data_IF_275469290076
#
_entry.id   IF_275469290076
#
_cell.length_a   1.000
_cell.length_b   1.000
_cell.length_c   1.000
_cell.angle_alpha   90.00
_cell.angle_beta   90.00
_cell.angle_gamma   90.00
#
_symmetry.space_group_name_H-M   'P 1'
#
loop_
_entity.id
_entity.type
_entity.pdbx_description
1 polymer ?
#
# COMPACT_ATOMS: atom_id res chain seq x y z
N UNK A 1 -9.43 -20.31 -51.01
CA UNK A 1 -10.58 -19.08 -50.25
C UNK A 1 -9.98 -18.27 -50.04
N UNK A 2 -9.71 -17.43 -50.52
CA UNK A 2 -8.69 -16.29 -49.76
C UNK A 2 -9.36 -15.07 -49.48
N UNK A 3 -10.87 -15.21 -49.79
CA UNK A 3 -11.98 -13.40 -49.77
C UNK A 3 -12.00 -13.75 -48.13
N UNK A 4 -11.88 -14.52 -47.31
CA UNK A 4 -12.45 -14.77 -45.72
C UNK A 4 -11.40 -13.83 -44.49
N UNK A 5 -10.00 -13.81 -45.73
CA UNK A 5 -8.76 -13.29 -44.80
C UNK A 5 -9.03 -11.78 -44.73
N UNK A 6 -9.28 -11.47 -46.00
CA UNK A 6 -9.26 -9.67 -47.05
C UNK A 6 -10.78 -8.87 -46.32
N UNK A 7 -11.73 -9.69 -45.74
CA UNK A 7 -12.69 -8.98 -45.35
C UNK A 7 -12.79 -8.96 -43.31
N UNK A 8 -11.80 -9.48 -43.22
CA UNK A 8 -11.03 -9.26 -41.38
C UNK A 8 -10.47 -8.39 -41.31
N UNK A 9 -9.65 -8.22 -42.45
CA UNK A 9 -8.87 -6.49 -42.56
C UNK A 9 -9.38 -5.40 -42.72
N UNK A 10 -10.65 -5.39 -43.92
CA UNK A 10 -11.21 -3.94 -44.11
C UNK A 10 -12.26 -3.61 -42.70
N UNK A 11 -12.61 -4.70 -41.67
CA UNK A 11 -13.02 -3.86 -40.93
C UNK A 11 -12.22 -3.23 -39.82
N UNK A 12 -11.00 -3.34 -40.06
CA UNK A 12 -10.07 -2.55 -39.13
C UNK A 12 -10.14 -0.99 -39.30
N UNK A 13 -10.52 -0.48 -40.16
CA UNK A 13 -10.84 0.68 -41.10
C UNK A 13 -11.89 1.39 -40.23
N UNK A 14 -12.78 0.96 -39.49
CA UNK A 14 -13.59 1.78 -38.88
C UNK A 14 -13.37 2.30 -37.45
N UNK A 15 -12.69 3.56 -37.24
CA UNK A 15 -12.24 3.84 -35.89
C UNK A 15 -11.94 3.22 -35.12
N UNK A 16 -11.09 2.92 -34.30
CA UNK A 16 -11.22 1.92 -33.08
C UNK A 16 -12.09 2.87 -32.14
N UNK A 17 -12.97 1.83 -31.71
CA UNK A 17 -13.30 2.80 -30.13
C UNK A 17 -12.06 2.97 -29.36
N UNK A 18 -12.32 3.83 -28.22
CA UNK A 18 -11.30 4.35 -27.70
C UNK A 18 -11.49 3.30 -26.48
N UNK A 19 -11.91 2.48 -26.25
CA UNK A 19 -12.53 1.02 -25.42
C UNK A 19 -11.46 0.22 -26.24
N UNK A 20 -11.52 0.16 -27.29
CA UNK A 20 -10.65 -0.92 -28.30
C UNK A 20 -9.22 -0.78 -28.16
N UNK A 21 -9.09 0.98 -27.82
CA UNK A 21 -7.46 1.58 -27.80
C UNK A 21 -6.82 1.19 -26.52
N UNK A 22 -7.57 1.32 -25.58
CA UNK A 22 -7.29 1.35 -24.41
C UNK A 22 -7.30 -0.30 -24.19
N UNK A 23 -8.25 -0.91 -23.77
CA UNK A 23 -7.73 -2.86 -24.36
C UNK A 23 -6.63 -3.09 -24.83
N UNK A 24 -6.58 -2.77 -26.49
CA UNK A 24 -5.08 -2.78 -26.77
C UNK A 24 -3.41 -2.50 -26.02
N UNK A 25 -3.73 -0.94 -25.26
CA UNK A 25 -2.63 -0.65 -24.81
C UNK A 25 -2.22 -1.87 -23.67
N UNK A 26 -3.61 -1.55 -22.69
CA UNK A 26 -3.42 -2.25 -21.32
C UNK A 26 -3.57 -3.90 -20.98
N UNK A 27 -3.92 -4.71 -22.22
CA UNK A 27 -3.96 -5.78 -22.08
C UNK A 27 -2.80 -6.51 -22.75
N UNK A 28 -2.22 -5.79 -24.17
CA UNK A 28 -0.91 -5.92 -25.13
C UNK A 28 0.37 -5.74 -24.51
N UNK A 29 0.64 -5.97 -22.92
CA UNK A 29 1.75 -6.12 -22.43
C UNK A 29 3.06 -6.23 -23.63
N UNK A 30 3.12 -6.44 -24.45
CA UNK A 30 4.67 -6.62 -25.43
C UNK A 30 4.49 -5.44 -26.00
N UNK A 31 3.95 -4.10 -26.18
CA UNK A 31 4.15 -2.78 -26.54
C UNK A 31 5.52 -2.68 -25.57
N UNK A 32 6.46 -1.10 -26.13
CA UNK A 32 6.94 -1.09 -24.95
C UNK A 32 6.62 0.19 -23.98
N UNK A 33 5.75 0.75 -24.62
CA UNK A 33 4.65 1.70 -23.32
C UNK A 33 3.63 0.90 -22.78
N UNK A 34 3.24 -0.80 -22.61
CA UNK A 34 2.78 -1.20 -21.85
C UNK A 34 4.29 -1.30 -20.39
N UNK A 35 4.86 -1.99 -20.90
CA UNK A 35 6.28 -1.98 -20.15
C UNK A 35 7.19 -0.44 -19.26
N UNK A 36 6.75 0.79 -20.27
CA UNK A 36 7.33 1.82 -19.23
C UNK A 36 5.96 1.81 -18.33
N UNK A 37 4.75 1.94 -18.55
CA UNK A 37 3.72 2.10 -17.77
C UNK A 37 4.09 0.89 -16.62
N UNK A 38 4.21 0.01 -16.29
CA UNK A 38 4.57 -1.10 -15.23
C UNK A 38 5.88 -0.88 -14.78
N UNK A 39 7.23 -0.04 -15.00
CA UNK A 39 8.29 0.14 -14.72
C UNK A 39 7.91 1.78 -13.71
N UNK A 40 7.08 2.76 -14.18
CA UNK A 40 6.83 3.63 -13.31
C UNK A 40 5.99 3.30 -12.48
N UNK A 41 4.83 2.61 -12.56
CA UNK A 41 3.88 2.38 -11.70
C UNK A 41 4.97 1.33 -10.26
N UNK A 42 5.71 0.77 -10.58
CA UNK A 42 6.75 -0.18 -9.53
C UNK A 42 6.95 1.13 -8.82
N UNK A 43 7.90 2.16 -9.83
CA UNK A 43 8.40 2.93 -8.94
C UNK A 43 7.35 3.77 -7.93
N UNK A 44 5.81 3.86 -8.65
CA UNK A 44 5.53 4.94 -7.69
C UNK A 44 4.95 3.92 -6.36
N UNK A 45 4.67 2.47 -6.80
CA UNK A 45 4.68 1.69 -5.44
C UNK A 45 5.84 2.12 -3.99
N UNK A 46 7.04 2.05 -5.22
CA UNK A 46 8.16 1.72 -3.42
C UNK A 46 8.28 3.25 -3.07
N UNK A 47 7.90 4.43 -3.85
CA UNK A 47 7.47 5.04 -3.36
C UNK A 47 6.46 5.75 -2.25
N UNK A 48 5.20 5.10 -2.87
CA UNK A 48 4.14 5.22 -1.56
C UNK A 48 4.73 4.32 -0.17
N UNK A 49 5.01 3.24 -0.49
CA UNK A 49 6.14 2.72 0.58
C UNK A 49 7.19 3.28 1.43
N UNK A 50 8.22 3.97 0.89
CA UNK A 50 8.79 4.61 1.33
C UNK A 50 8.11 6.26 2.38
N UNK A 51 7.34 6.31 1.69
CA UNK A 51 6.09 7.70 2.37
C UNK A 51 5.29 6.85 3.51
N UNK A 52 4.86 5.41 3.35
CA UNK A 52 4.65 4.93 4.69
C UNK A 52 5.92 4.69 5.41
N UNK A 53 6.81 4.59 5.43
CA UNK A 53 8.03 3.97 6.18
C UNK A 53 8.31 5.70 7.30
N UNK A 54 8.51 6.41 5.73
CA UNK A 54 8.61 8.04 6.35
C UNK A 54 7.89 8.43 7.60
N UNK A 55 6.55 8.19 7.35
CA UNK A 55 5.74 8.37 8.20
C UNK A 55 5.41 8.27 9.48
N UNK A 56 6.49 7.05 9.74
CA UNK A 56 6.67 6.96 11.47
C UNK A 56 7.92 7.40 11.83
N UNK A 57 8.68 8.15 11.17
CA UNK A 57 9.54 9.41 11.82
C UNK A 57 8.96 10.46 12.70
N UNK A 58 9.85 10.69 13.41
CA UNK A 58 9.41 12.40 13.61
C UNK A 58 9.68 13.05 12.88
N UNK A 59 8.64 13.66 12.16
CA UNK A 59 8.77 14.82 11.33
C UNK A 59 8.05 15.66 11.19
N UNK A 60 8.84 17.27 11.17
CA UNK A 60 8.13 18.51 11.48
C UNK A 60 6.87 18.73 10.77
N UNK A 61 6.42 19.52 11.00
CA UNK A 61 4.90 20.02 11.14
C UNK A 61 4.85 20.02 9.38
N UNK A 62 5.19 20.61 8.82
CA UNK A 62 6.18 21.14 7.22
C UNK A 62 6.15 19.62 6.28
N UNK A 63 7.12 19.04 6.66
CA UNK A 63 7.46 17.40 6.12
C UNK A 63 6.26 17.16 6.02
N UNK A 64 5.19 16.31 7.31
CA UNK A 64 4.30 15.95 7.67
C UNK A 64 3.37 16.47 6.51
N UNK A 65 2.98 17.71 6.00
CA UNK A 65 2.02 18.50 5.23
C UNK A 65 3.01 17.83 3.79
N UNK A 66 4.24 17.90 3.14
CA UNK A 66 4.74 17.66 2.58
C UNK A 66 4.95 16.12 1.88
N UNK A 67 4.50 15.27 2.45
CA UNK A 67 4.68 13.86 2.56
C UNK A 67 3.02 13.53 1.96
N UNK A 68 2.49 14.31 2.86
CA UNK A 68 0.38 13.81 3.00
C UNK A 68 0.56 14.33 1.16
N UNK A 69 0.72 15.44 0.67
CA UNK A 69 0.95 16.26 -0.38
C UNK A 69 1.33 14.62 -1.64
N UNK A 70 2.43 13.94 -1.41
CA UNK A 70 3.06 13.57 -2.22
C UNK A 70 2.25 11.93 -2.27
N UNK A 71 1.72 11.58 -1.19
CA UNK A 71 0.76 10.48 -0.75
C UNK A 71 -0.66 10.79 -1.76
N UNK A 72 -0.66 11.76 -1.78
CA UNK A 72 -2.09 12.28 -2.44
C UNK A 72 -2.20 12.28 -3.84
N UNK A 73 -1.08 12.69 -4.39
CA UNK A 73 -0.25 12.72 -5.68
C UNK A 73 0.04 10.92 -6.07
N UNK A 74 0.42 10.30 -5.31
CA UNK A 74 0.57 8.86 -5.77
C UNK A 74 -0.73 7.92 -5.98
N UNK A 75 -1.62 8.37 -4.86
CA UNK A 75 -3.03 7.49 -4.38
C UNK A 75 -3.83 8.25 -6.04
N UNK A 76 -3.61 9.15 -6.39
CA UNK A 76 -4.49 9.84 -7.25
C UNK A 76 -3.80 9.06 -8.97
N UNK A 77 -2.71 8.87 -9.14
CA UNK A 77 -2.08 8.06 -10.14
C UNK A 77 -2.55 6.85 -10.29
N UNK A 78 -2.52 5.97 -8.75
CA UNK A 78 -3.44 5.03 -8.34
C UNK A 78 -4.62 4.40 -9.25
N UNK A 79 -5.37 5.41 -8.54
CA UNK A 79 -6.92 5.61 -9.38
C UNK A 79 -7.21 5.40 -10.40
N UNK A 80 -6.17 6.49 -11.27
CA UNK A 80 -6.30 6.94 -12.79
C UNK A 80 -6.27 5.54 -13.44
N UNK A 81 -4.69 4.67 -12.85
CA UNK A 81 -4.15 3.13 -13.37
C UNK A 81 -5.22 2.62 -13.29
N UNK A 82 -5.91 1.82 -11.56
CA UNK A 82 -7.18 1.41 -12.12
C UNK A 82 -8.21 1.13 -12.24
N UNK A 83 -8.84 2.86 -12.71
CA UNK A 83 -10.10 3.25 -13.12
C UNK A 83 -9.19 2.75 -14.89
N UNK A 84 -8.73 2.75 -15.64
CA UNK A 84 -7.88 2.49 -17.14
C UNK A 84 -8.11 1.06 -17.09
N UNK A 85 -7.27 0.36 -16.14
CA UNK A 85 -7.75 -1.24 -15.88
C UNK A 85 -8.72 -1.85 -16.07
N UNK A 86 -10.08 -1.25 -15.17
CA UNK A 86 -11.41 -1.56 -15.09
C UNK A 86 -12.22 -1.48 -16.47
N UNK A 87 -11.79 -0.21 -17.14
CA UNK A 87 -12.52 0.53 -18.36
C UNK A 87 -11.96 -0.60 -19.38
N UNK A 88 -10.05 -1.22 -19.70
CA UNK A 88 -10.26 -1.95 -20.72
C UNK A 88 -10.07 -3.01 -20.51
N UNK A 89 -10.86 -3.94 -19.27
CA UNK A 89 -11.26 -4.89 -18.73
C UNK A 89 -12.34 -5.39 -19.75
N UNK A 90 -12.21 -6.99 -20.29
CA UNK A 90 -13.07 -7.60 -21.04
C UNK A 90 -14.39 -7.20 -20.39
N UNK A 91 -14.56 -8.08 -19.24
CA UNK A 91 -15.85 -8.26 -18.23
C UNK A 91 -15.47 -7.50 -16.82
N UNK A 92 -15.46 -6.00 -17.03
CA UNK A 92 -15.69 -5.59 -15.16
C UNK A 92 -16.22 -6.25 -14.23
N UNK A 93 -17.27 -6.78 -13.99
CA UNK A 93 -17.22 -8.25 -13.08
C UNK A 93 -16.46 -8.78 -12.17
N UNK A 94 -15.76 -9.61 -13.28
CA UNK A 94 -14.61 -10.61 -13.26
C UNK A 94 -13.61 -9.48 -12.53
N UNK A 95 -13.12 -8.62 -13.46
CA UNK A 95 -12.26 -7.81 -12.77
C UNK A 95 -12.07 -7.11 -11.48
N UNK A 96 -13.06 -6.50 -11.33
CA UNK A 96 -13.40 -6.81 -9.65
C UNK A 96 -13.26 -7.62 -8.69
N UNK A 97 -13.74 -8.90 -8.95
CA UNK A 97 -13.23 -10.13 -7.93
C UNK A 97 -11.95 -10.79 -8.42
N UNK A 98 -11.14 -10.11 -9.11
CA UNK A 98 -9.91 -10.97 -9.33
C UNK A 98 -8.71 -10.15 -8.76
N UNK A 99 -8.47 -11.16 -7.56
CA UNK A 99 -7.59 -10.91 -6.81
C UNK A 99 -6.12 -10.00 -6.81
N UNK A 100 -5.75 -9.84 -8.14
CA UNK A 100 -5.08 -8.64 -8.20
C UNK A 100 -5.34 -7.11 -8.09
N UNK A 101 -6.70 -7.06 -8.64
CA UNK A 101 -7.58 -5.88 -8.64
C UNK A 101 -7.95 -5.65 -7.14
N UNK A 102 -8.36 -6.62 -6.40
CA UNK A 102 -8.61 -6.32 -5.08
C UNK A 102 -7.31 -5.64 -4.58
N UNK A 103 -6.14 -6.36 -4.51
CA UNK A 103 -4.91 -5.81 -3.95
C UNK A 103 -4.77 -4.57 -4.45
N UNK A 104 -5.12 -3.77 -5.76
CA UNK A 104 -4.90 -2.73 -6.08
C UNK A 104 -6.24 -1.94 -5.38
N UNK A 105 -7.02 -2.12 -5.47
CA UNK A 105 -8.15 -1.72 -4.42
C UNK A 105 -7.91 -1.09 -2.75
N UNK A 106 -7.33 -2.24 -2.12
CA UNK A 106 -7.16 -2.27 -1.10
C UNK A 106 -6.25 -1.33 -0.80
N UNK A 107 -4.57 -1.06 -1.65
CA UNK A 107 -3.89 -0.32 -1.46
C UNK A 107 -4.21 1.35 -1.79
N UNK A 108 -5.73 1.06 -2.25
CA UNK A 108 -6.21 2.78 -2.46
C UNK A 108 -7.27 3.48 -1.40
N UNK A 109 -7.83 2.48 -1.12
CA UNK A 109 -9.15 2.55 -0.43
C UNK A 109 -8.84 3.01 1.01
N UNK A 110 -7.70 2.99 2.22
CA UNK A 110 -7.52 3.68 3.46
C UNK A 110 -6.85 5.23 3.06
N UNK A 111 -6.41 5.52 1.88
CA UNK A 111 -5.84 7.00 1.99
C UNK A 111 -7.25 7.99 1.40
N UNK A 112 -7.94 7.44 0.33
CA UNK A 112 -9.01 7.54 -0.15
C UNK A 112 -10.32 7.78 1.13
N UNK A 113 -10.37 6.81 2.01
CA UNK A 113 -11.52 7.34 2.84
C UNK A 113 -11.07 8.55 4.08
N UNK A 114 -9.45 8.25 4.12
CA UNK A 114 -9.33 9.83 4.66
C UNK A 114 -9.49 11.20 4.09
N UNK A 115 -9.33 10.99 2.83
CA UNK A 115 -9.35 12.43 2.31
C UNK A 115 -10.85 12.50 1.91
N UNK A 116 -12.05 11.45 2.20
CA UNK A 116 -13.63 11.77 2.02
C UNK A 116 -14.12 12.08 3.39
N UNK A 117 -13.40 11.78 4.16
CA UNK A 117 -13.79 12.22 5.50
C UNK A 117 -13.76 13.30 6.34
N UNK A 118 -15.04 13.78 6.33
CA UNK A 118 -15.57 15.32 7.18
C UNK A 118 -14.22 15.46 8.29
N UNK A 119 -14.09 16.79 7.98
CA UNK A 119 -13.04 17.79 9.44
C UNK A 119 -13.17 17.07 10.60
N UNK A 120 -14.27 17.32 11.07
CA UNK A 120 -15.21 16.65 12.12
C UNK A 120 -14.61 15.61 12.92
N UNK A 121 -14.01 14.30 11.74
CA UNK A 121 -14.12 12.54 12.34
C UNK A 121 -12.38 13.24 12.68
N UNK A 122 -11.78 13.98 12.56
CA UNK A 122 -10.50 13.89 12.40
C UNK A 122 -10.34 14.44 14.59
N UNK A 123 -11.23 15.16 14.90
CA UNK A 123 -11.44 15.21 15.83
C UNK A 123 -12.06 14.73 16.77
N UNK A 124 -12.91 13.97 16.56
CA UNK A 124 -13.42 13.13 17.25
C UNK A 124 -13.01 11.71 17.50
N UNK A 125 -12.72 10.76 16.25
CA UNK A 125 -11.89 9.36 16.34
C UNK A 125 -10.80 9.74 15.42
N UNK A 126 -10.06 10.35 16.11
CA UNK A 126 -8.25 9.64 16.36
C UNK A 126 -7.94 8.40 15.94
N UNK A 127 -8.23 7.53 16.97
CA UNK A 127 -7.72 5.85 16.70
C UNK A 127 -8.28 5.48 15.43
N UNK A 128 -9.62 5.96 14.66
CA UNK A 128 -10.17 5.55 13.53
C UNK A 128 -8.89 5.82 12.52
N UNK A 129 -8.68 7.49 12.57
CA UNK A 129 -7.62 7.68 11.31
C UNK A 129 -6.67 7.05 11.57
N UNK A 130 -5.55 6.65 12.88
CA UNK A 130 -4.81 5.57 13.22
C UNK A 130 -4.38 4.50 12.50
N UNK A 131 -6.19 3.62 12.75
CA UNK A 131 -5.84 2.24 11.87
C UNK A 131 -6.19 2.66 10.35
N UNK A 132 -6.65 3.83 9.97
CA UNK A 132 -6.42 3.99 8.50
C UNK A 132 -5.49 3.96 8.07
N UNK A 133 -4.33 4.75 8.27
CA UNK A 133 -3.08 5.18 8.11
C UNK A 133 -1.83 4.07 8.31
N UNK A 134 -2.18 3.24 9.47
CA UNK A 134 -1.75 1.95 9.29
C UNK A 134 -2.32 0.69 8.09
N UNK A 135 -3.23 0.44 8.04
CA UNK A 135 -3.89 -0.33 6.63
C UNK A 135 -2.97 0.50 5.54
N UNK A 136 -2.59 1.16 5.41
CA UNK A 136 -2.12 2.23 4.51
C UNK A 136 -0.65 1.14 4.05
N UNK A 137 -0.54 0.25 4.87
CA UNK A 137 0.81 -0.83 5.23
C UNK A 137 0.17 -1.97 4.12
N UNK A 138 -1.01 -2.22 3.79
CA UNK A 138 -1.26 -3.38 2.97
C UNK A 138 -1.21 -2.70 1.24
N UNK A 139 -0.63 -1.40 0.82
CA UNK A 139 -0.03 -0.96 -0.10
C UNK A 139 1.10 -1.87 -0.97
N UNK A 140 1.84 -2.78 -0.21
CA UNK A 140 2.76 -3.36 -0.31
C UNK A 140 2.57 -4.74 -0.73
N UNK A 141 1.12 -4.96 -0.87
CA UNK A 141 0.86 -6.27 -1.33
C UNK A 141 0.52 -6.18 -3.10
N UNK A 142 0.65 -4.70 -3.49
CA UNK A 142 0.43 -4.48 -4.67
C UNK A 142 1.96 -4.78 -5.38
N UNK A 143 3.02 -5.17 -4.84
CA UNK A 143 4.44 -6.15 -5.11
C UNK A 143 4.12 -7.15 -5.87
N UNK A 144 3.22 -8.34 -5.25
CA UNK A 144 2.74 -9.75 -5.50
C UNK A 144 2.12 -9.45 -7.08
N UNK A 145 1.26 -8.52 -7.62
CA UNK A 145 1.15 -8.41 -8.81
C UNK A 145 2.26 -8.52 -9.23
N UNK A 146 3.00 -7.92 -9.50
CA UNK A 146 4.44 -7.69 -10.29
C UNK A 146 5.52 -9.07 -10.25
N UNK A 147 5.56 -9.18 -9.44
CA UNK A 147 5.98 -10.54 -9.68
C UNK A 147 5.03 -11.87 -9.88
N UNK A 148 3.82 -12.02 -10.20
CA UNK A 148 2.93 -12.40 -11.00
C UNK A 148 3.16 -12.88 -11.72
N UNK A 149 3.91 -11.54 -12.83
CA UNK A 149 4.02 -11.52 -14.32
C UNK A 149 5.04 -12.28 -14.45
N UNK A 150 4.90 -13.29 -15.71
CA UNK A 150 5.81 -13.95 -16.13
C UNK A 150 6.52 -13.79 -17.53
N UNK A 151 6.35 -12.17 -17.87
CA UNK A 151 7.09 -11.53 -18.72
C UNK A 151 7.78 -9.86 -18.10
N UNK A 152 8.38 -10.20 -17.28
CA UNK A 152 9.24 -9.32 -16.36
C UNK A 152 10.46 -8.73 -17.31
N UNK A 153 10.05 -7.01 -16.54
CA UNK A 153 11.49 -6.26 -17.26
C UNK A 153 13.03 -6.42 -18.10
N UNK A 154 12.84 -8.13 -18.11
CA UNK A 154 14.33 -8.47 -18.48
C UNK A 154 13.81 -9.66 -19.57
N UNK A 155 12.93 -9.62 -20.18
CA UNK A 155 13.24 -11.24 -21.05
C UNK A 155 12.37 -12.44 -21.11
N UNK A 156 12.30 -13.47 -21.49
CA UNK A 156 11.44 -14.27 -20.90
C UNK A 156 12.29 -15.00 -20.09
N UNK A 157 12.03 -14.77 -18.81
CA UNK A 157 12.91 -15.67 -17.42
C UNK A 157 12.13 -16.59 -17.07
N UNK A 158 13.25 -18.16 -17.23
CA UNK A 158 12.21 -19.21 -16.77
C UNK A 158 11.29 -19.28 -15.23
N UNK A 159 10.40 -20.30 -15.72
CA UNK A 159 9.15 -20.07 -14.48
C UNK A 159 9.93 -20.12 -13.37
N UNK A 160 11.03 -21.27 -13.52
CA UNK A 160 11.36 -21.55 -11.99
C UNK A 160 12.23 -20.58 -11.28
N UNK A 161 12.98 -19.97 -11.64
CA UNK A 161 13.38 -18.34 -11.25
C UNK A 161 12.34 -17.32 -11.00
N UNK A 162 11.07 -17.25 -11.31
CA UNK A 162 9.99 -16.89 -11.45
C UNK A 162 9.00 -16.99 -10.62
N UNK A 163 9.49 -18.46 -9.80
CA UNK A 163 8.78 -19.08 -8.52
C UNK A 163 9.66 -18.98 -6.96
N UNK A 164 11.13 -18.86 -7.67
CA UNK A 164 12.09 -18.31 -6.53
C UNK A 164 11.71 -16.72 -6.34
N UNK A 165 11.45 -16.06 -7.12
CA UNK A 165 11.08 -14.85 -6.96
C UNK A 165 10.06 -14.65 -6.14
N UNK A 166 9.09 -14.92 -6.66
CA UNK A 166 7.62 -14.88 -5.87
C UNK A 166 7.72 -15.44 -4.26
N UNK A 167 8.35 -16.75 -4.13
CA UNK A 167 8.71 -17.12 -2.53
C UNK A 167 9.37 -15.60 -1.89
N UNK A 168 10.57 -15.18 -2.27
CA UNK A 168 11.43 -14.59 -1.99
C UNK A 168 10.79 -13.33 -1.33
N UNK A 169 10.06 -12.61 -2.79
CA UNK A 169 8.81 -11.74 -2.51
C UNK A 169 8.05 -11.77 -1.48
N UNK A 170 6.97 -12.70 -1.55
CA UNK A 170 6.01 -13.10 -0.12
C UNK A 170 7.11 -13.00 1.56
N UNK A 171 7.80 -13.74 0.98
CA UNK A 171 8.53 -13.23 2.78
C UNK A 171 8.97 -12.09 2.97
N UNK A 172 9.59 -11.08 2.26
CA UNK A 172 9.69 -9.42 2.17
C UNK A 172 8.82 -9.08 2.85
N UNK A 173 7.30 -9.63 2.31
CA UNK A 173 6.14 -8.59 2.11
C UNK A 173 5.63 -8.71 3.97
N UNK A 174 5.81 -10.59 3.80
CA UNK A 174 5.50 -10.77 5.28
C UNK A 174 6.00 -10.20 6.70
N UNK A 175 7.76 -9.67 6.28
CA UNK A 175 8.40 -9.07 7.76
C UNK A 175 7.88 -7.73 7.46
N UNK A 176 7.88 -7.09 6.25
CA UNK A 176 7.43 -5.76 5.71
C UNK A 176 5.94 -5.45 6.60
N UNK A 177 4.81 -6.29 6.76
CA UNK A 177 3.21 -5.79 7.15
C UNK A 177 3.67 -6.32 8.49
N UNK A 178 4.04 -7.46 8.88
CA UNK A 178 4.79 -7.82 10.14
C UNK A 178 5.42 -6.71 11.21
N UNK A 179 6.33 -6.52 10.85
CA UNK A 179 7.10 -4.88 11.41
C UNK A 179 6.50 -3.81 11.26
N UNK A 180 5.39 -3.34 10.45
CA UNK A 180 4.72 -1.99 10.51
C UNK A 180 3.02 -2.54 11.54
N UNK A 181 2.79 -3.84 11.54
CA UNK A 181 1.39 -4.19 12.86
C UNK A 181 2.31 -4.06 13.65
N UNK A 182 3.72 -4.79 14.26
CA UNK A 182 4.07 -4.41 15.73
C UNK A 182 4.65 -2.96 15.83
N UNK A 183 5.17 -2.40 15.00
CA UNK A 183 5.39 -0.77 15.26
C UNK A 183 3.86 -0.23 15.67
N UNK A 184 2.96 -0.48 15.31
CA UNK A 184 1.51 0.15 15.45
C UNK A 184 1.23 0.15 17.25
N UNK A 185 1.36 -1.53 17.24
CA UNK A 185 0.91 -1.81 18.52
C UNK A 185 2.01 -1.73 20.06
N UNK A 186 3.00 -1.50 19.52
CA UNK A 186 4.23 -1.45 20.60
C UNK A 186 4.80 0.32 20.68
N UNK A 187 4.36 0.84 19.35
CA UNK A 187 5.34 2.58 19.57
C UNK A 187 4.12 3.36 21.00
N UNK A 188 3.06 2.91 21.07
CA UNK A 188 2.03 3.70 22.64
C UNK A 188 3.49 2.92 23.52
N UNK A 189 3.46 2.18 23.65
CA UNK A 189 4.02 1.31 24.83
C UNK A 189 5.29 0.87 25.05
N UNK A 190 6.19 0.77 24.22
CA UNK A 190 7.62 0.60 24.38
C UNK A 190 8.19 1.83 23.71
N UNK A 191 9.44 2.62 24.63
CA UNK A 191 10.06 3.92 24.12
C UNK A 191 11.24 3.51 22.96
N UNK A 192 11.51 1.70 23.35
CA UNK A 192 12.44 1.07 22.35
C UNK A 192 12.00 0.86 20.92
N UNK A 193 10.72 1.52 20.59
CA UNK A 193 10.40 1.24 18.97
C UNK A 193 9.47 2.20 18.55
N UNK A 194 10.75 3.43 17.90
CA UNK A 194 10.30 4.81 17.78
C UNK A 194 9.45 5.12 16.62
N UNK A 195 10.34 4.03 15.45
CA UNK A 195 10.02 4.05 14.09
C UNK A 195 9.95 2.79 13.34
N UNK A 196 9.39 2.62 12.28
CA UNK A 196 9.64 1.41 11.59
C UNK A 196 11.06 0.66 11.24
N UNK A 197 12.06 1.31 11.34
CA UNK A 197 13.14 0.90 11.83
C UNK A 197 13.50 -0.20 13.07
N UNK A 198 12.92 0.41 13.87
CA UNK A 198 12.96 -0.30 14.89
C UNK A 198 12.43 -1.67 15.29
N UNK A 199 11.30 -1.59 14.62
CA UNK A 199 10.68 -2.59 14.15
C UNK A 199 11.04 -3.25 13.67
N UNK A 200 11.22 -3.25 12.57
CA UNK A 200 12.03 -4.12 10.98
C UNK A 200 13.23 -4.75 12.29
N UNK A 201 14.28 -4.30 12.95
CA UNK A 201 14.92 -5.11 13.90
C UNK A 201 14.89 -5.65 14.84
N UNK A 202 13.73 -5.22 15.46
CA UNK A 202 13.09 -6.22 16.55
C UNK A 202 12.67 -7.44 15.51
N UNK A 203 11.78 -7.33 14.87
CA UNK A 203 10.96 -8.78 13.89
C UNK A 203 12.72 -9.57 13.48
N UNK A 204 13.49 -8.62 13.26
CA UNK A 204 14.49 -9.65 11.95
C UNK A 204 15.36 -10.16 12.98
N UNK A 205 15.68 -9.30 14.14
CA UNK A 205 16.37 -9.92 15.59
C UNK A 205 16.08 -10.87 16.08
N UNK A 206 14.68 -11.21 16.56
CA UNK A 206 13.55 -12.27 17.02
C UNK A 206 14.12 -13.42 17.27
N UNK A 207 14.99 -13.93 16.64
CA UNK A 207 15.84 -15.10 16.43
C UNK A 207 16.56 -15.81 17.63
N UNK A 208 16.80 -14.69 18.73
CA UNK A 208 17.59 -14.79 19.59
C UNK A 208 17.69 -14.11 20.83
N UNK A 209 16.37 -13.02 21.23
CA UNK A 209 16.05 -12.55 22.00
C UNK A 209 15.47 -12.26 22.87
N UNK A 210 15.39 -12.86 24.27
CA UNK A 210 14.09 -12.69 25.26
C UNK A 210 14.03 -11.44 25.27
N UNK A 211 12.70 -11.21 25.36
CA UNK A 211 12.09 -9.50 25.40
C UNK A 211 12.30 -9.47 26.91
N UNK A 212 12.93 -8.32 26.53
CA UNK A 212 13.12 -7.69 28.11
C UNK A 212 11.55 -7.42 29.11
N UNK A 213 11.70 -8.28 30.07
CA UNK A 213 10.81 -8.53 30.68
C UNK A 213 9.23 -7.43 30.12
N UNK A 214 8.27 -7.77 29.97
CA UNK A 214 6.89 -7.36 30.35
C UNK A 214 7.02 -7.15 31.42
N UNK A 215 7.66 -5.87 31.86
CA UNK A 215 6.94 -5.35 33.21
C UNK A 215 5.69 -5.18 32.98
N UNK A 216 4.82 -6.46 33.48
CA UNK A 216 3.90 -6.23 33.77
C UNK A 216 3.96 -5.11 35.24
N UNK A 217 3.58 -3.94 34.95
CA UNK A 217 3.27 -2.97 36.17
C UNK A 217 4.19 -3.00 37.11
N UNK A 218 5.73 -2.43 37.04
CA UNK A 218 5.85 -1.64 38.42
C UNK A 218 4.84 -0.71 38.54
N UNK A 219 4.22 -1.32 39.70
CA UNK A 219 3.30 -0.69 41.00
C UNK A 219 2.97 0.77 40.13
N UNK A 220 1.52 0.10 40.20
CA UNK A 220 0.53 1.42 39.62
C UNK A 220 0.24 1.63 40.64
N UNK A 221 1.41 2.76 40.96
CA UNK A 221 0.71 3.52 41.98
C UNK A 221 -0.96 3.79 42.43
N UNK A 222 -1.51 3.32 43.38
CA UNK A 222 -3.02 3.40 43.36
C UNK A 222 -3.72 5.05 43.95
N UNK A 223 -2.45 6.03 43.65
CA UNK A 223 -2.82 7.55 43.71
C UNK A 223 -2.66 7.99 42.06
N UNK A 224 -2.25 7.70 41.19
CA UNK A 224 -2.00 8.30 39.90
C UNK A 224 -2.93 7.67 38.80
N UNK A 225 -3.96 6.94 39.25
CA UNK A 225 -5.37 6.70 37.93
C UNK A 225 -6.19 7.68 38.57
N UNK A 226 -6.15 8.56 36.85
CA UNK A 226 -7.12 9.16 36.58
C UNK A 226 -7.10 10.91 37.06
N UNK A 227 -6.38 11.43 35.67
CA UNK A 227 -6.39 12.75 35.16
C UNK A 227 -6.83 12.49 33.61
N UNK A 228 -8.12 12.50 33.46
CA UNK A 228 -8.86 12.19 32.16
C UNK A 228 -9.23 14.54 32.55
N UNK A 229 -8.17 14.56 30.93
CA UNK A 229 -8.57 15.99 30.64
C UNK A 229 -9.90 16.09 30.23
N UNK A 230 -10.66 17.10 31.48
CA UNK A 230 -11.97 17.86 31.05
C UNK A 230 -11.90 18.96 31.40
N UNK A 231 -11.97 19.94 31.12
CA UNK A 231 -12.07 21.71 31.54
C UNK A 231 -11.91 22.02 32.62
N UNK A 232 -11.82 22.62 33.63
CA UNK A 232 -11.65 23.31 34.97
C UNK A 232 -11.25 22.72 35.92
N UNK A 233 -10.38 23.41 36.49
CA UNK A 233 -9.31 23.75 37.88
C UNK A 233 -8.38 22.30 38.46
N UNK A 234 -7.38 23.15 38.74
CA UNK A 234 -5.81 22.58 39.15
C UNK A 234 -6.41 21.78 40.05
N UNK A 235 -5.19 20.48 40.26
CA UNK A 235 -4.16 19.87 40.98
C UNK A 235 -3.48 18.79 40.70
N UNK A 236 -2.35 18.91 40.78
CA UNK A 236 -1.23 17.35 40.85
C UNK A 236 -1.04 17.87 42.28
N UNK A 237 -1.89 16.19 42.84
CA UNK A 237 -1.07 16.02 44.39
C UNK A 237 -0.59 14.70 44.11
N UNK A 238 0.89 14.53 44.62
CA UNK A 238 2.20 13.82 44.04
C UNK A 238 1.68 12.35 44.33
#
# INVERSE_FOLDING_TARGET
>A
MPGLKAARQSNIKNGRSFRETVQFYMIDFKTPLGRAIDIIIIALNLIAVSIFVLHTYDLSSAQQEMLWRLEIAVVAVFIMEYALRLYGAPDRGKHLKDAYSMIDLAAILPTLIIMVLPASFFVYDIRFIQILRVLTVFRIFRFLRFVSKSHMLFGTISQGKINIARLVFSIIIFFFVYSGIFYFVESPLNPKVNNFGDAFYYIGSAEGHEYPNLQVGDEVDPRLSFCVNSKSINSCFF
#
